data_IF_899687230915
#
_entry.id   IF_899687230915
#
_cell.length_a   1.000
_cell.length_b   1.000
_cell.length_c   1.000
_cell.angle_alpha   90.00
_cell.angle_beta   90.00
_cell.angle_gamma   90.00
#
_symmetry.space_group_name_H-M   'P 1'
#
loop_
_entity.id
_entity.type
_entity.pdbx_description
1 polymer ?
#
# COMPACT_ATOMS: atom_id res chain seq x y z
N UNK A 1 16.96 7.14 -13.11
CA UNK A 1 15.87 6.85 -13.39
C UNK A 1 15.62 7.07 -15.24
N UNK A 2 15.35 5.97 -15.92
CA UNK A 2 15.30 6.38 -17.59
C UNK A 2 14.58 7.55 -18.44
N UNK A 3 13.58 8.19 -17.44
CA UNK A 3 12.97 9.38 -17.42
C UNK A 3 12.73 10.59 -15.99
N UNK A 4 12.57 11.92 -16.53
CA UNK A 4 12.39 12.56 -15.41
C UNK A 4 11.16 13.60 -16.10
N UNK A 5 10.51 14.27 -15.20
CA UNK A 5 9.36 14.95 -15.22
C UNK A 5 9.53 16.30 -14.76
N UNK A 6 11.06 16.45 -13.72
CA UNK A 6 11.28 17.66 -13.18
C UNK A 6 10.33 18.11 -12.03
N UNK A 7 9.14 17.50 -11.29
CA UNK A 7 8.47 17.49 -10.52
C UNK A 7 8.99 16.19 -9.24
N UNK A 8 8.97 16.92 -8.36
CA UNK A 8 8.99 16.29 -7.04
C UNK A 8 8.40 15.31 -6.23
N UNK A 9 6.53 15.18 -6.92
CA UNK A 9 6.00 14.50 -6.29
C UNK A 9 4.94 14.21 -7.38
N UNK A 10 4.97 13.13 -7.89
CA UNK A 10 4.45 12.77 -9.07
C UNK A 10 2.66 12.59 -8.62
N UNK A 11 1.90 13.15 -9.44
CA UNK A 11 0.55 12.91 -9.46
C UNK A 11 0.38 11.07 -9.86
N UNK A 12 -0.10 10.47 -9.45
CA UNK A 12 -1.00 9.51 -10.21
C UNK A 12 -1.18 9.20 -11.61
N UNK A 13 -1.74 10.40 -12.46
CA UNK A 13 -1.79 10.35 -13.85
C UNK A 13 0.05 10.21 -14.19
N UNK A 14 0.47 10.94 -13.53
CA UNK A 14 1.76 11.51 -14.33
C UNK A 14 2.91 9.98 -14.00
N UNK A 15 2.75 9.39 -12.98
CA UNK A 15 3.23 8.10 -12.96
C UNK A 15 2.87 7.23 -13.65
N UNK A 16 1.70 6.80 -13.73
CA UNK A 16 1.18 6.01 -14.98
C UNK A 16 1.97 6.50 -16.34
N UNK A 17 1.61 7.59 -16.79
CA UNK A 17 2.61 7.69 -18.03
C UNK A 17 4.32 7.07 -17.68
N UNK A 18 4.90 7.93 -16.51
CA UNK A 18 6.21 7.06 -16.44
C UNK A 18 5.93 5.48 -16.85
N UNK A 19 5.49 5.18 -15.73
CA UNK A 19 5.49 3.62 -16.19
C UNK A 19 5.42 2.80 -17.67
N UNK A 20 4.24 3.87 -17.81
CA UNK A 20 4.06 3.12 -20.28
C UNK A 20 5.62 3.79 -20.59
N UNK A 21 6.00 4.56 -20.81
CA UNK A 21 7.30 4.99 -21.14
C UNK A 21 8.57 4.11 -21.25
N UNK A 22 8.39 3.83 -19.39
CA UNK A 22 9.56 2.56 -19.14
C UNK A 22 9.21 1.23 -19.76
N UNK A 23 7.60 0.51 -19.78
CA UNK A 23 7.42 -0.71 -20.28
C UNK A 23 8.04 -0.29 -21.86
N UNK A 24 7.49 0.70 -22.44
CA UNK A 24 7.83 1.15 -24.27
C UNK A 24 9.29 0.95 -24.39
N UNK A 25 10.26 1.92 -23.34
CA UNK A 25 11.73 1.95 -23.57
C UNK A 25 12.19 0.72 -23.50
N UNK A 26 12.51 -0.32 -22.52
CA UNK A 26 12.65 -1.55 -22.65
C UNK A 26 11.90 -2.47 -22.98
N UNK A 27 10.73 -1.90 -23.70
CA UNK A 27 10.24 -3.23 -24.58
C UNK A 27 9.82 -4.56 -23.52
N UNK A 28 9.40 -4.03 -22.55
CA UNK A 28 8.77 -5.25 -21.97
C UNK A 28 7.49 -6.03 -22.39
N UNK A 29 7.55 -7.29 -22.11
CA UNK A 29 6.23 -8.25 -22.35
C UNK A 29 5.28 -7.74 -21.55
N UNK A 30 4.86 -6.63 -21.43
CA UNK A 30 3.77 -6.68 -20.96
C UNK A 30 2.55 -7.28 -21.83
N UNK A 31 1.55 -8.02 -20.79
CA UNK A 31 0.17 -8.53 -21.28
C UNK A 31 -1.08 -7.74 -20.18
N UNK A 32 -1.53 -6.87 -20.72
CA UNK A 32 -2.75 -6.28 -20.47
C UNK A 32 -4.43 -6.98 -21.03
N UNK A 33 -5.15 -6.42 -19.87
CA UNK A 33 -5.99 -7.18 -19.56
C UNK A 33 -6.43 -8.55 -19.62
N UNK A 34 -5.47 -9.11 -19.00
CA UNK A 34 -4.95 -10.45 -19.07
C UNK A 34 -5.30 -10.82 -17.09
N UNK A 35 -6.31 -11.83 -17.01
CA UNK A 35 -6.51 -11.49 -15.51
C UNK A 35 -6.18 -13.19 -15.04
N UNK A 36 -5.32 -13.52 -14.53
CA UNK A 36 -4.56 -14.45 -13.39
C UNK A 36 -5.94 -14.97 -12.62
N UNK A 37 -6.44 -16.12 -12.76
CA UNK A 37 -7.47 -16.53 -12.04
C UNK A 37 -7.02 -17.47 -11.05
N UNK A 38 -5.70 -18.64 -11.43
CA UNK A 38 -5.28 -19.65 -10.84
C UNK A 38 -3.72 -19.83 -10.77
N UNK A 39 -2.83 -20.32 -9.68
CA UNK A 39 -1.70 -20.81 -10.10
C UNK A 39 -1.56 -22.28 -9.90
N UNK A 40 -0.81 -23.14 -10.38
CA UNK A 40 -0.62 -24.88 -9.79
C UNK A 40 0.80 -24.90 -10.07
N UNK A 41 1.25 -25.78 -9.23
CA UNK A 41 2.60 -26.41 -9.39
C UNK A 41 2.37 -27.84 -9.59
N UNK A 42 3.27 -28.54 -11.00
CA UNK A 42 2.86 -29.44 -11.30
C UNK A 42 4.02 -29.84 -11.93
N UNK A 43 4.90 -31.24 -11.38
CA UNK A 43 6.54 -31.12 -11.60
C UNK A 43 6.94 -30.65 -12.55
N UNK A 44 7.72 -29.43 -11.15
CA UNK A 44 8.75 -28.65 -10.83
C UNK A 44 8.44 -26.99 -12.00
N UNK A 45 7.02 -26.79 -12.63
CA UNK A 45 6.54 -26.07 -13.06
C UNK A 45 5.33 -25.40 -12.54
N UNK A 46 5.63 -24.01 -13.20
CA UNK A 46 4.19 -23.69 -12.57
C UNK A 46 3.14 -23.27 -13.84
N UNK A 47 1.65 -23.99 -13.64
CA UNK A 47 0.90 -23.58 -14.98
C UNK A 47 0.06 -22.13 -14.43
N UNK A 48 0.10 -21.27 -14.98
CA UNK A 48 -0.64 -19.80 -14.74
C UNK A 48 -2.14 -19.78 -15.81
N UNK A 49 -3.09 -20.08 -14.78
CA UNK A 49 -4.81 -19.79 -15.65
C UNK A 49 -4.92 -18.67 -15.58
N UNK A 50 -5.19 -18.23 -17.18
CA UNK A 50 -5.81 -16.84 -17.72
C UNK A 50 -6.81 -16.99 -18.35
N UNK A 51 -7.63 -15.70 -18.70
CA UNK A 51 -8.68 -15.81 -19.36
C UNK A 51 -8.55 -16.03 -21.11
N UNK A 52 -6.90 -16.12 -21.45
CA UNK A 52 -6.47 -16.69 -23.10
C UNK A 52 -5.68 -17.74 -22.81
N UNK A 53 -5.69 -18.53 -21.54
CA UNK A 53 -5.34 -19.71 -21.78
C UNK A 53 -4.24 -20.05 -20.20
N UNK A 54 -3.17 -20.99 -20.75
CA UNK A 54 -2.58 -21.52 -19.63
C UNK A 54 -1.02 -21.22 -20.23
N UNK A 55 -0.55 -20.39 -19.05
CA UNK A 55 1.31 -19.95 -19.24
C UNK A 55 2.01 -21.20 -18.55
N UNK A 56 3.53 -21.23 -18.71
CA UNK A 56 4.07 -21.97 -18.00
C UNK A 56 5.43 -20.81 -17.55
N UNK A 57 5.75 -21.53 -16.09
CA UNK A 57 7.12 -20.04 -15.57
C UNK A 57 7.58 -21.40 -14.58
N UNK A 58 8.80 -21.10 -14.21
CA UNK A 58 10.06 -21.36 -13.36
C UNK A 58 9.86 -20.55 -11.97
N UNK A 59 9.54 -19.19 -12.21
CA UNK A 59 9.82 -18.52 -11.18
C UNK A 59 7.93 -17.48 -11.25
N UNK A 60 7.63 -17.11 -10.71
CA UNK A 60 6.42 -15.85 -9.71
C UNK A 60 6.73 -15.32 -9.16
N UNK A 61 6.23 -13.84 -9.99
CA UNK A 61 6.54 -12.67 -8.90
C UNK A 61 5.16 -12.08 -8.67
N UNK A 62 4.64 -12.05 -7.12
CA UNK A 62 3.34 -11.56 -7.26
C UNK A 62 3.26 -10.00 -6.58
N UNK A 63 3.09 -9.05 -7.69
CA UNK A 63 3.50 -7.83 -7.76
C UNK A 63 2.02 -6.93 -7.78
N UNK A 64 0.73 -7.35 -7.05
CA UNK A 64 -0.55 -6.76 -7.36
C UNK A 64 -0.96 -5.99 -6.34
N UNK A 65 -0.14 -5.44 -5.42
CA UNK A 65 -0.29 -4.46 -4.58
C UNK A 65 -1.59 -4.93 -3.60
N UNK A 66 -1.65 -4.15 -2.61
CA UNK A 66 -2.93 -4.20 -1.36
C UNK A 66 -4.12 -3.31 -2.09
N UNK A 67 -3.70 -2.06 -3.24
CA UNK A 67 -4.86 -1.40 -3.49
C UNK A 67 -6.18 -1.42 -3.87
N UNK A 68 -6.44 -2.78 -4.74
CA UNK A 68 -7.85 -3.54 -4.78
C UNK A 68 -8.19 -4.06 -3.57
N UNK A 69 -7.48 -4.63 -2.22
CA UNK A 69 -8.36 -4.82 -1.70
C UNK A 69 -8.40 -4.50 -0.01
N UNK A 70 -9.34 -3.38 -0.48
CA UNK A 70 -9.95 -2.57 0.74
C UNK A 70 -10.07 -3.21 2.04
N UNK A 71 -10.07 -2.95 2.76
CA UNK A 71 -10.41 -3.25 4.58
C UNK A 71 -11.75 -2.71 4.97
N UNK A 72 -12.78 -3.49 4.92
CA UNK A 72 -13.69 -2.91 5.07
C UNK A 72 -14.32 -3.53 6.55
N UNK A 73 -14.50 -3.03 7.40
CA UNK A 73 -14.64 -3.49 8.89
C UNK A 73 -16.03 -2.83 9.15
N UNK A 74 -16.65 -1.96 8.41
CA UNK A 74 -18.42 -1.63 8.56
C UNK A 74 -19.29 -2.06 7.29
N UNK A 75 -20.65 -1.97 7.62
CA UNK A 75 -21.22 -2.45 6.72
C UNK A 75 -22.29 -0.76 5.96
N UNK A 76 -21.34 0.25 6.22
CA UNK A 76 -21.90 1.24 5.65
C UNK A 76 -20.72 1.97 6.38
N UNK A 77 -20.53 2.74 5.21
CA UNK A 77 -18.95 3.91 4.64
C UNK A 77 -18.56 3.60 3.66
N UNK A 78 -17.87 4.85 3.03
CA UNK A 78 -16.94 4.41 1.40
C UNK A 78 -15.41 4.21 1.74
N UNK A 79 -14.72 3.35 1.33
CA UNK A 79 -13.17 3.43 1.74
C UNK A 79 -12.83 4.04 0.63
N UNK A 80 -11.52 4.56 1.55
CA UNK A 80 -10.94 5.59 0.60
C UNK A 80 -10.50 5.69 -0.40
N UNK A 81 -10.13 4.28 -0.90
CA UNK A 81 -9.69 3.98 -2.60
C UNK A 81 -11.01 3.62 -3.65
N UNK A 82 -12.18 4.10 -3.15
CA UNK A 82 -13.50 3.93 -4.12
C UNK A 82 -13.69 5.69 -4.66
N UNK A 83 -13.08 6.58 -3.73
CA UNK A 83 -13.20 8.08 -3.38
C UNK A 83 -12.47 8.04 -4.85
N UNK A 84 -12.79 8.82 -6.18
CA UNK A 84 -12.42 9.04 -7.58
C UNK A 84 -11.41 10.05 -7.33
N UNK A 85 -12.58 10.98 -6.70
CA UNK A 85 -12.51 12.34 -6.60
C UNK A 85 -13.30 12.85 -5.29
N UNK A 86 -13.00 14.11 -5.01
CA UNK A 86 -12.84 14.12 -3.37
C UNK A 86 -14.18 15.41 -3.59
N UNK A 87 -14.04 16.21 -4.60
CA UNK A 87 -14.94 17.34 -5.49
C UNK A 87 -16.30 16.85 -5.40
N UNK A 88 -16.62 15.81 -6.34
CA UNK A 88 -17.71 15.13 -5.73
C UNK A 88 -18.71 14.59 -5.22
N UNK A 89 -17.91 14.50 -4.18
CA UNK A 89 -18.71 14.46 -2.40
C UNK A 89 -19.49 15.63 -2.40
N UNK A 90 -20.34 15.33 -1.80
CA UNK A 90 -21.95 16.57 -1.44
C UNK A 90 -21.59 16.45 -0.10
N UNK A 91 -21.70 17.59 0.42
CA UNK A 91 -21.72 17.86 2.06
C UNK A 91 -20.86 18.91 2.74
N UNK A 92 -21.42 19.53 3.36
CA UNK A 92 -20.47 20.67 4.48
C UNK A 92 -19.69 19.73 5.61
N UNK A 93 -19.97 18.73 6.01
CA UNK A 93 -18.94 18.20 7.29
C UNK A 93 -18.97 16.54 6.97
N UNK A 94 -17.97 16.15 6.90
CA UNK A 94 -17.54 14.62 6.71
C UNK A 94 -17.04 14.10 7.89
N UNK A 95 -17.02 12.53 8.18
CA UNK A 95 -16.77 12.23 9.43
C UNK A 95 -16.04 10.91 8.65
N UNK A 96 -14.12 10.79 9.15
CA UNK A 96 -13.32 10.16 8.60
C UNK A 96 -12.98 9.04 9.51
N UNK A 97 -12.84 8.05 9.39
CA UNK A 97 -12.17 6.95 10.44
C UNK A 97 -11.06 6.08 10.13
N UNK A 98 -10.13 6.45 10.66
CA UNK A 98 -8.50 5.78 10.61
C UNK A 98 -7.75 7.36 11.10
N UNK A 99 -6.51 6.87 10.90
CA UNK A 99 -5.60 8.15 11.44
C UNK A 99 -4.29 8.21 10.73
N UNK A 100 -3.79 7.64 9.71
CA UNK A 100 -2.55 7.54 8.94
C UNK A 100 -2.96 8.22 8.19
N UNK A 101 -2.06 8.15 6.82
CA UNK A 101 -2.07 8.83 5.16
C UNK A 101 -3.21 8.93 4.47
N UNK A 102 -4.02 8.32 4.54
CA UNK A 102 -5.42 7.97 3.41
C UNK A 102 -6.37 8.49 4.37
N UNK A 103 -6.87 8.59 5.88
CA UNK A 103 -7.56 9.62 6.72
C UNK A 103 -7.01 11.31 6.35
N UNK A 104 -5.64 11.59 6.03
CA UNK A 104 -5.69 12.72 6.60
C UNK A 104 -5.38 13.40 4.90
N UNK A 105 -5.02 12.57 4.18
CA UNK A 105 -5.64 13.12 2.62
C UNK A 105 -6.38 13.45 2.36
N UNK A 106 -7.90 12.55 2.87
CA UNK A 106 -8.64 12.67 2.78
C UNK A 106 -9.56 13.76 3.54
N UNK A 107 -9.48 14.35 4.61
CA UNK A 107 -9.45 15.51 5.08
C UNK A 107 -8.71 16.84 4.40
N UNK A 108 -7.27 16.62 4.38
CA UNK A 108 -6.99 17.81 3.69
C UNK A 108 -7.54 18.55 2.04
N UNK A 109 -8.05 17.13 1.29
CA UNK A 109 -8.73 17.25 0.02
C UNK A 109 -10.47 18.31 0.41
N UNK A 110 -10.86 17.15 1.58
CA UNK A 110 -12.27 17.53 1.55
C UNK A 110 -12.34 19.10 2.24
N UNK A 111 -11.21 19.51 3.23
CA UNK A 111 -11.36 21.22 3.90
C UNK A 111 -10.62 22.14 2.77
N UNK A 112 -10.14 21.62 2.04
CA UNK A 112 -9.80 22.66 0.83
C UNK A 112 -10.80 22.83 0.05
N UNK A 113 -12.23 21.91 -0.31
CA UNK A 113 -13.73 22.24 -0.44
C UNK A 113 -14.64 23.10 0.17
N UNK A 114 -13.92 23.51 1.67
CA UNK A 114 -14.89 23.85 2.77
C UNK A 114 -14.96 23.70 3.54
N UNK A 115 -15.70 22.06 3.41
CA UNK A 115 -15.81 20.58 4.53
C UNK A 115 -14.93 21.29 5.65
N UNK A 116 -16.27 21.23 6.69
CA UNK A 116 -15.80 20.51 8.32
C UNK A 116 -15.36 19.10 8.19
N UNK A 117 -14.42 18.86 8.44
CA UNK A 117 -13.87 17.16 9.04
C UNK A 117 -13.67 16.91 10.30
N UNK A 118 -14.40 15.79 11.14
CA UNK A 118 -13.90 15.00 12.17
C UNK A 118 -13.47 13.46 12.08
N UNK A 119 -12.07 13.43 12.15
CA UNK A 119 -10.91 12.11 11.92
C UNK A 119 -11.35 11.50 14.00
N UNK A 120 -11.52 10.21 13.67
CA UNK A 120 -11.59 9.45 14.63
C UNK A 120 -10.78 8.20 14.18
N UNK A 121 -9.83 8.48 15.58
CA UNK A 121 -9.04 7.39 15.40
C UNK A 121 -8.23 6.28 16.55
N UNK A 122 -8.17 5.26 16.97
CA UNK A 122 -7.88 4.71 17.98
C UNK A 122 -6.38 5.01 18.29
N UNK A 123 -5.35 5.16 16.91
CA UNK A 123 -4.01 5.71 16.94
C UNK A 123 -3.48 6.60 15.72
N UNK A 124 -2.95 7.58 16.13
CA UNK A 124 -2.28 8.17 15.06
C UNK A 124 -1.03 8.46 14.81
N UNK A 125 -0.89 8.39 13.96
CA UNK A 125 0.90 8.35 13.15
C UNK A 125 1.45 10.24 13.36
N UNK A 126 0.46 11.17 13.22
CA UNK A 126 1.07 12.43 14.08
C UNK A 126 2.03 12.87 14.28
N UNK A 127 2.33 12.14 15.59
CA UNK A 127 3.09 12.16 17.01
C UNK A 127 4.47 11.03 17.11
N UNK A 128 4.75 10.12 16.26
CA UNK A 128 5.76 9.48 16.09
C UNK A 128 6.95 9.90 15.17
N UNK A 129 7.67 11.03 15.78
CA UNK A 129 8.91 11.68 15.30
C UNK A 129 9.58 10.86 14.66
N UNK A 130 10.18 9.83 15.77
CA UNK A 130 11.83 8.65 15.74
C UNK A 130 11.32 7.87 14.72
N UNK A 131 9.99 7.24 14.04
CA UNK A 131 9.71 5.88 13.78
C UNK A 131 9.82 6.02 12.50
N UNK A 132 9.62 4.64 11.95
CA UNK A 132 9.78 4.33 10.35
C UNK A 132 8.82 5.16 9.95
N UNK A 133 8.98 6.02 8.82
CA UNK A 133 7.62 6.72 7.33
C UNK A 133 6.51 5.83 7.37
N UNK A 134 6.75 4.24 7.45
CA UNK A 134 5.23 3.37 7.26
C UNK A 134 4.63 3.16 8.59
N UNK A 135 5.13 3.75 9.77
CA UNK A 135 4.40 3.41 10.90
C UNK A 135 3.99 4.81 11.47
N UNK A 136 4.37 6.21 10.60
CA UNK A 136 4.15 7.69 10.89
C UNK A 136 3.48 8.61 9.39
N UNK A 137 2.98 9.33 9.59
CA UNK A 137 2.86 10.30 8.61
C UNK A 137 3.86 10.68 7.94
N UNK A 138 3.85 10.80 6.64
CA UNK A 138 4.88 10.95 5.70
C UNK A 138 5.30 12.45 6.00
N UNK A 139 6.61 13.03 5.99
CA UNK A 139 6.55 14.70 5.90
C UNK A 139 5.65 15.35 4.61
N UNK A 140 5.86 14.59 3.85
CA UNK A 140 5.05 15.42 2.42
C UNK A 140 3.48 15.68 3.04
N UNK A 141 2.85 14.85 3.47
CA UNK A 141 1.43 14.81 4.16
C UNK A 141 1.15 15.25 5.22
N UNK A 142 2.30 15.71 6.16
CA UNK A 142 2.39 16.47 7.21
C UNK A 142 2.69 17.79 7.49
N UNK A 143 3.56 18.44 6.20
CA UNK A 143 3.50 19.40 5.18
C UNK A 143 2.12 19.97 4.68
N UNK A 144 1.43 19.14 4.28
CA UNK A 144 0.09 19.59 3.33
C UNK A 144 -1.46 19.84 4.62
N UNK A 145 -0.83 19.13 5.96
CA UNK A 145 -1.73 19.23 6.82
C UNK A 145 -1.43 20.77 7.37
N UNK A 146 -0.46 20.70 7.73
CA UNK A 146 -0.27 22.22 8.61
C UNK A 146 -0.72 23.33 7.57
N UNK A 147 -0.41 23.24 6.30
CA UNK A 147 -0.40 24.78 5.15
C UNK A 147 -2.26 24.32 5.74
N UNK A 148 -3.04 23.38 5.38
CA UNK A 148 -4.63 23.48 5.23
C UNK A 148 -5.07 24.15 6.68
N UNK A 149 -4.26 23.59 7.39
CA UNK A 149 -4.42 24.28 8.88
C UNK A 149 -4.50 25.85 8.95
N UNK A 150 -3.09 26.24 8.28
CA UNK A 150 -2.80 27.76 8.54
C UNK A 150 -3.59 28.51 7.33
N UNK A 151 -4.61 28.09 6.52
CA UNK A 151 -5.69 28.79 5.39
C UNK A 151 -6.79 28.29 6.03
N UNK A 152 -7.00 27.62 7.07
CA UNK A 152 -8.05 27.67 8.18
C UNK A 152 -8.96 26.23 7.89
N UNK A 153 -8.02 25.37 7.75
CA UNK A 153 -8.97 24.35 7.27
C UNK A 153 -9.34 23.54 8.87
N UNK A 154 -10.87 23.36 8.58
CA UNK A 154 -11.76 22.89 10.10
C UNK A 154 -11.84 21.24 10.07
N UNK A 155 -10.47 21.01 10.67
CA UNK A 155 -10.15 19.69 10.62
C UNK A 155 -9.73 19.23 12.45
N UNK A 156 -10.69 18.76 12.78
CA UNK A 156 -11.18 18.00 14.52
C UNK A 156 -10.50 16.82 14.17
N UNK A 157 -9.63 16.32 15.28
CA UNK A 157 -9.10 14.85 15.14
C UNK A 157 -8.86 14.52 16.67
N UNK A 158 -9.78 12.97 17.18
CA UNK A 158 -10.19 12.79 18.49
C UNK A 158 -10.11 11.33 18.49
N UNK A 159 -8.07 11.73 18.89
CA UNK A 159 -7.44 10.05 19.27
C UNK A 159 -7.84 9.12 20.59
N UNK A 160 -8.37 7.52 20.55
CA UNK A 160 -8.36 6.86 21.22
C UNK A 160 -10.27 6.35 21.34
N UNK A 161 -10.50 7.06 19.74
CA UNK A 161 -11.59 6.44 19.18
C UNK A 161 -11.26 5.19 18.27
N UNK A 162 -11.99 3.66 19.12
CA UNK A 162 -11.69 3.17 17.80
C UNK A 162 -13.13 2.71 17.56
N UNK A 163 -13.47 2.75 16.10
CA UNK A 163 -14.65 2.53 16.18
C UNK A 163 -14.90 0.86 15.70
N UNK A 164 -15.89 0.71 16.17
CA UNK A 164 -16.58 -1.17 15.91
C UNK A 164 -17.64 -1.37 14.96
N UNK A 165 -18.31 -0.65 14.61
CA UNK A 165 -19.88 -0.56 14.16
C UNK A 165 -19.79 0.92 13.49
N UNK A 166 -20.75 0.88 12.30
CA UNK A 166 -21.82 1.40 11.33
C UNK A 166 -22.73 1.54 11.39
N UNK A 167 -23.58 2.33 11.56
CA UNK A 167 -25.37 1.81 11.28
C UNK A 167 -25.58 2.99 10.59
N UNK A 168 -26.65 2.89 9.83
CA UNK A 168 -27.90 4.27 9.23
C UNK A 168 -29.13 4.00 9.47
N UNK A 169 -29.47 4.92 10.14
CA UNK A 169 -30.94 5.03 10.52
C UNK A 169 -31.47 6.56 10.21
N UNK A 170 -32.49 6.39 9.89
CA UNK A 170 -33.02 7.92 10.14
C UNK A 170 -32.51 9.19 9.23
N UNK A 171 -31.51 8.19 8.28
CA UNK A 171 -31.07 9.83 7.26
C UNK A 171 -29.67 9.60 8.12
N UNK A 172 -29.65 9.46 8.77
CA UNK A 172 -28.29 9.46 9.62
C UNK A 172 -27.09 8.35 9.93
N UNK A 173 -25.91 8.33 9.66
CA UNK A 173 -24.91 7.51 10.17
C UNK A 173 -24.65 7.71 11.69
N UNK A 174 -24.77 6.41 12.30
CA UNK A 174 -24.68 6.51 13.50
C UNK A 174 -22.72 5.70 13.98
N UNK A 175 -21.87 5.95 14.15
CA UNK A 175 -20.33 5.30 14.24
C UNK A 175 -20.40 4.98 16.14
N UNK A 176 -20.28 3.56 16.22
CA UNK A 176 -20.09 3.59 17.50
C UNK A 176 -18.66 3.07 18.38
N UNK A 177 -18.54 3.40 18.64
CA UNK A 177 -16.73 3.41 19.29
C UNK A 177 -16.78 2.34 20.76
N UNK A 178 -15.54 1.87 20.86
CA UNK A 178 -14.99 0.99 22.30
C UNK A 178 -15.17 1.51 23.30
N UNK A 179 -15.22 2.82 23.38
CA UNK A 179 -15.48 3.59 24.57
C UNK A 179 -16.63 3.63 24.80
N UNK A 180 -17.68 3.39 24.34
CA UNK A 180 -19.40 3.79 23.94
C UNK A 180 -19.38 5.36 23.46
N UNK A 181 -18.74 5.37 23.23
CA UNK A 181 -18.74 7.18 22.58
C UNK A 181 -19.82 6.79 21.04
N UNK A 182 -20.96 7.73 21.00
CA UNK A 182 -21.95 7.15 19.44
C UNK A 182 -21.56 9.02 18.43
N UNK A 183 -20.86 8.64 17.39
CA UNK A 183 -20.30 10.03 17.13
C UNK A 183 -21.59 9.75 15.52
N UNK A 184 -22.39 11.06 14.87
CA UNK A 184 -23.39 11.24 14.07
C UNK A 184 -22.93 12.01 12.85
N UNK A 185 -22.93 11.32 11.45
CA UNK A 185 -22.62 11.75 10.44
C UNK A 185 -24.04 12.23 9.49
N UNK A 186 -24.39 12.74 8.73
CA UNK A 186 -25.15 13.00 7.66
C UNK A 186 -24.47 12.62 6.51
N UNK A 187 -23.11 12.91 6.34
CA UNK A 187 -22.79 11.82 5.22
C UNK A 187 -22.34 10.81 5.12
N UNK A 188 -22.42 10.39 4.39
CA UNK A 188 -21.40 8.72 4.35
C UNK A 188 -19.94 9.02 4.73
N UNK A 189 -19.99 7.94 5.94
CA UNK A 189 -18.62 8.13 6.55
C UNK A 189 -17.13 7.53 5.53
N UNK A 190 -15.90 8.18 5.73
CA UNK A 190 -15.01 7.59 5.21
C UNK A 190 -14.11 6.97 6.04
N UNK A 191 -14.19 5.54 5.27
CA UNK A 191 -13.05 4.50 6.23
C UNK A 191 -11.86 4.16 5.26
N UNK A 192 -10.70 4.72 6.02
CA UNK A 192 -9.42 4.99 6.36
C UNK A 192 -8.61 4.07 6.90
N UNK A 193 -8.94 2.59 6.77
CA UNK A 193 -9.08 1.94 7.89
C UNK A 193 -7.52 0.75 7.48
N UNK A 194 -7.33 1.34 5.91
CA UNK A 194 -5.97 0.29 5.19
C UNK A 194 -6.68 -0.49 4.25
N UNK A 195 -5.77 -1.69 3.92
CA UNK A 195 -5.89 -2.56 3.35
C UNK A 195 -5.74 -4.02 3.60
N UNK A 196 -6.32 -4.91 3.27
CA UNK A 196 -5.90 -6.09 3.44
C UNK A 196 -5.31 -7.53 2.28
N UNK A 197 -3.92 -7.44 2.14
CA UNK A 197 -3.88 -8.11 0.91
C UNK A 197 -4.04 -9.77 0.95
N UNK A 198 -4.72 -10.67 2.12
CA UNK A 198 -4.32 -11.49 2.45
C UNK A 198 -6.25 -11.60 1.58
N UNK A 199 -7.12 -11.34 1.43
CA UNK A 199 -8.07 -11.01 0.61
C UNK A 199 -7.67 -11.53 -1.01
N UNK A 200 -6.82 -11.25 -1.59
CA UNK A 200 -6.22 -12.12 -2.74
C UNK A 200 -6.14 -12.96 -2.95
N UNK A 201 -6.99 -13.79 -3.77
CA UNK A 201 -7.09 -14.79 -3.82
C UNK A 201 -5.47 -15.62 -4.33
N UNK A 202 -5.03 -15.16 -5.29
CA UNK A 202 -3.49 -15.32 -5.14
C UNK A 202 -2.64 -15.70 -4.42
N UNK A 203 -2.22 -14.60 -3.35
CA UNK A 203 -1.96 -15.08 -1.97
C UNK A 203 -2.30 -16.18 -1.03
N UNK A 204 -4.03 -16.39 -1.00
CA UNK A 204 -4.09 -17.64 -0.31
C UNK A 204 -4.01 -19.03 -0.90
N UNK A 205 -3.85 -18.73 -1.97
CA UNK A 205 -3.14 -19.85 -3.04
C UNK A 205 -1.61 -20.55 -2.92
N UNK A 206 -0.97 -19.48 -2.84
CA UNK A 206 0.62 -19.18 -3.09
C UNK A 206 1.38 -19.46 -2.00
N UNK A 207 1.05 -18.60 -0.58
CA UNK A 207 1.75 -18.28 -0.04
C UNK A 207 0.74 -18.58 1.78
N UNK A 208 1.42 -19.10 2.72
CA UNK A 208 1.07 -19.32 3.84
C UNK A 208 1.03 -17.78 4.86
N UNK A 209 -0.60 -17.91 4.93
CA UNK A 209 -1.15 -16.80 5.96
C UNK A 209 -1.00 -17.08 7.42
N UNK A 210 -0.85 -16.15 8.57
CA UNK A 210 -1.03 -16.25 9.98
C UNK A 210 -1.16 -14.86 10.35
N UNK A 211 -2.18 -14.82 11.19
CA UNK A 211 -3.01 -13.66 11.75
C UNK A 211 -2.75 -12.49 10.74
N UNK A 212 -2.95 -12.36 9.66
CA UNK A 212 -3.50 -11.47 8.65
C UNK A 212 -1.87 -11.08 7.92
N UNK A 213 -1.24 -12.06 8.18
CA UNK A 213 0.10 -11.47 7.65
C UNK A 213 0.64 -13.04 6.64
N UNK A 214 1.14 -12.15 5.52
CA UNK A 214 1.66 -13.38 4.22
C UNK A 214 3.05 -13.96 4.89
N UNK A 215 3.28 -14.67 5.51
CA UNK A 215 4.85 -15.70 5.95
C UNK A 215 5.77 -15.74 4.46
N UNK A 216 6.82 -14.92 4.89
CA UNK A 216 7.82 -14.77 3.81
C UNK A 216 9.21 -15.66 4.27
N UNK A 217 10.36 -16.51 3.05
CA UNK A 217 11.33 -16.24 3.81
C UNK A 217 12.02 -15.13 3.42
N UNK A 218 13.42 -14.95 4.26
CA UNK A 218 13.96 -13.75 3.97
C UNK A 218 14.47 -12.98 3.12
N UNK A 219 14.22 -14.20 1.83
CA UNK A 219 14.25 -13.17 0.51
C UNK A 219 13.25 -13.31 -0.31
N UNK A 220 12.17 -12.81 0.48
CA UNK A 220 10.81 -12.62 0.14
C UNK A 220 10.10 -13.73 -0.68
N UNK A 221 10.42 -14.76 -0.71
CA UNK A 221 9.81 -16.18 -1.28
C UNK A 221 8.73 -16.39 -0.27
N UNK A 222 7.84 -17.38 -0.79
CA UNK A 222 7.13 -18.04 -0.18
C UNK A 222 7.22 -19.50 0.74
N UNK A 223 6.88 -19.65 1.76
CA UNK A 223 7.21 -20.43 2.37
C UNK A 223 6.20 -21.98 1.83
N UNK A 224 5.57 -21.84 1.08
CA UNK A 224 4.71 -23.10 0.29
C UNK A 224 5.51 -23.77 -0.58
N UNK A 225 5.88 -22.92 -1.24
CA UNK A 225 6.10 -22.72 -2.92
C UNK A 225 7.36 -22.92 -3.14
N UNK A 226 8.54 -23.41 -3.31
CA UNK A 226 9.56 -22.67 -4.18
C UNK A 226 9.50 -22.06 -5.61
N UNK A 227 10.12 -21.19 -5.70
CA UNK A 227 10.45 -19.79 -6.62
C UNK A 227 9.17 -18.88 -6.62
N UNK A 228 8.52 -18.90 -5.75
CA UNK A 228 6.83 -17.86 -5.56
C UNK A 228 7.70 -16.45 -5.01
N UNK A 229 7.75 -15.40 -5.51
CA UNK A 229 7.81 -14.12 -4.28
C UNK A 229 6.94 -13.44 -4.50
N UNK A 230 6.37 -12.68 -3.22
CA UNK A 230 6.01 -11.45 -2.94
C UNK A 230 6.74 -10.18 -2.74
N UNK A 231 6.47 -9.51 -4.18
CA UNK A 231 7.29 -7.94 -4.01
C UNK A 231 6.45 -6.87 -4.19
N UNK A 232 7.03 -5.76 -3.74
CA UNK A 232 6.31 -4.36 -3.70
C UNK A 232 5.98 -3.95 -2.72
N UNK A 233 4.99 -3.23 -2.04
CA UNK A 233 4.90 -2.39 -1.09
C UNK A 233 4.19 -3.37 0.27
N UNK A 234 3.43 -4.45 -0.31
CA UNK A 234 3.20 -5.79 0.96
C UNK A 234 3.91 -6.61 1.18
N UNK A 235 5.32 -6.67 0.93
CA UNK A 235 6.14 -7.07 1.80
C UNK A 235 6.54 -6.72 2.92
N UNK A 236 6.55 -7.53 4.15
CA UNK A 236 7.03 -7.41 5.34
C UNK A 236 7.57 -8.13 5.98
N UNK A 237 8.74 -8.16 7.07
CA UNK A 237 9.48 -9.09 8.18
C UNK A 237 9.32 -8.43 9.39
N UNK A 238 9.43 -8.98 10.12
CA UNK A 238 9.34 -8.47 11.54
C UNK A 238 9.21 -7.47 11.89
N UNK A 239 10.37 -6.86 11.64
CA UNK A 239 11.11 -5.25 12.39
C UNK A 239 10.92 -3.95 10.56
N UNK A 240 10.54 -4.97 9.36
CA UNK A 240 11.08 -3.97 8.48
C UNK A 240 9.28 -4.27 7.64
N UNK A 241 8.84 -2.67 7.35
CA UNK A 241 8.01 -2.45 6.70
C UNK A 241 8.09 -2.02 5.30
N UNK A 242 8.06 -2.98 4.13
CA UNK A 242 8.67 -2.02 2.62
C UNK A 242 7.41 -1.37 2.41
N UNK A 243 6.33 -0.25 2.45
CA UNK A 243 5.34 0.17 1.95
C UNK A 243 5.47 1.13 0.99
N UNK A 244 6.57 1.69 0.94
CA UNK A 244 7.36 2.95 0.04
C UNK A 244 8.08 2.51 -0.80
N UNK A 245 7.89 3.29 -2.29
CA UNK A 245 8.69 3.07 -3.54
C UNK A 245 10.12 2.83 -3.20
N UNK A 246 10.71 3.76 -2.57
CA UNK A 246 11.81 4.00 -2.73
C UNK A 246 12.77 2.87 -1.26
N UNK A 247 11.72 2.10 -0.67
CA UNK A 247 12.24 0.89 0.18
C UNK A 247 12.37 -0.51 -0.81
N UNK A 248 11.29 -0.92 -1.17
CA UNK A 248 10.51 -2.29 -1.73
C UNK A 248 11.58 -2.18 -3.42
N UNK A 249 12.04 -0.65 -3.79
CA UNK A 249 12.39 -0.79 -5.13
C UNK A 249 13.88 -1.36 -5.24
N UNK A 250 14.36 -0.82 -4.01
CA UNK A 250 15.69 -1.89 -3.88
C UNK A 250 15.92 -3.15 -4.02
N UNK A 251 14.81 -3.65 -3.33
CA UNK A 251 14.49 -5.54 -3.37
C UNK A 251 14.64 -5.92 -4.52
N UNK A 252 14.43 -5.32 -5.59
CA UNK A 252 14.13 -5.95 -6.71
C UNK A 252 15.64 -6.61 -7.42
N UNK A 253 16.17 -5.58 -7.31
CA UNK A 253 17.96 -6.30 -7.97
C UNK A 253 18.59 -7.36 -7.16
N UNK A 254 17.81 -7.54 -5.47
CA UNK A 254 18.65 -8.91 -4.73
C UNK A 254 17.86 -9.78 -5.18
N UNK A 255 16.08 -9.83 -5.37
CA UNK A 255 15.60 -10.74 -6.25
C UNK A 255 16.09 -11.18 -7.54
N UNK A 256 16.46 -10.48 -8.63
CA UNK A 256 17.30 -10.34 -9.37
C UNK A 256 18.50 -11.12 -9.24
N UNK A 257 18.94 -10.92 -8.99
CA UNK A 257 20.29 -11.56 -8.37
C UNK A 257 20.24 -13.04 -8.28
N UNK A 258 19.08 -13.36 -7.34
CA UNK A 258 18.91 -14.49 -6.36
C UNK A 258 18.19 -15.34 -7.64
N UNK A 259 17.60 -15.02 -9.00
CA UNK A 259 17.23 -16.07 -9.53
C UNK A 259 18.44 -16.14 -10.73
N UNK A 260 19.30 -15.06 -11.06
CA UNK A 260 20.67 -15.07 -11.73
C UNK A 260 21.51 -16.63 -11.36
N UNK A 261 22.12 -16.38 -9.85
CA UNK A 261 22.48 -17.30 -9.55
C UNK A 261 21.37 -19.09 -9.19
N UNK A 262 20.03 -18.92 -9.40
CA UNK A 262 19.91 -20.44 -9.31
C UNK A 262 19.98 -20.62 -10.74
N UNK A 263 20.03 -19.83 -11.91
CA UNK A 263 20.10 -19.74 -13.14
C UNK A 263 21.35 -20.58 -13.53
N UNK A 264 22.26 -20.47 -12.27
CA UNK A 264 23.46 -20.81 -12.68
C UNK A 264 24.47 -19.55 -13.61
N UNK A 265 23.91 -18.16 -13.67
CA UNK A 265 24.12 -17.40 -14.72
C UNK A 265 25.55 -16.59 -13.65
N UNK A 266 26.87 -16.53 -13.90
CA UNK A 266 27.62 -15.51 -13.27
C UNK A 266 27.63 -14.29 -12.50
N UNK A 267 27.76 -14.29 -11.73
CA UNK A 267 27.86 -13.18 -10.64
C UNK A 267 28.31 -11.85 -11.12
N UNK A 268 28.14 -10.73 -11.79
CA UNK A 268 28.32 -9.69 -12.16
C UNK A 268 28.94 -8.74 -10.72
N UNK A 269 30.00 -8.66 -10.07
CA UNK A 269 29.87 -8.12 -8.50
C UNK A 269 30.06 -6.16 -8.71
N UNK A 270 30.51 -5.96 -10.24
CA UNK A 270 30.71 -4.90 -10.17
C UNK A 270 29.53 -4.06 -10.05
N UNK A 271 27.92 -4.47 -11.03
CA UNK A 271 26.90 -4.12 -10.79
C UNK A 271 26.36 -4.52 -9.98
N UNK A 272 26.99 -5.22 -8.70
CA UNK A 272 25.92 -5.09 -7.21
C UNK A 272 26.70 -4.26 -6.77
N UNK A 273 27.65 -3.83 -6.75
CA UNK A 273 28.42 -2.38 -6.31
C UNK A 273 27.95 -1.26 -6.59
N UNK A 274 27.64 -1.18 -7.86
CA UNK A 274 27.05 0.11 -8.29
C UNK A 274 25.60 0.18 -8.02
N UNK A 275 24.64 -0.97 -7.50
CA UNK A 275 23.30 -0.89 -7.08
C UNK A 275 23.57 -0.46 -5.47
N UNK A 276 24.54 -0.89 -4.64
CA UNK A 276 25.01 -0.73 -3.73
C UNK A 276 25.17 0.89 -2.64
N UNK A 277 26.50 1.33 -4.18
CA UNK A 277 26.65 2.82 -3.99
C UNK A 277 25.49 3.92 -4.48
N UNK A 278 23.89 3.16 -4.97
CA UNK A 278 23.01 3.86 -5.36
C UNK A 278 21.76 3.66 -4.28
N UNK A 279 22.08 3.29 -3.23
CA UNK A 279 21.50 2.32 -2.09
C UNK A 279 20.34 1.71 -2.67
N UNK A 280 20.27 1.00 -4.36
CA UNK A 280 19.34 -0.07 -4.74
C UNK A 280 19.40 -1.55 -4.43
N UNK A 281 20.43 -1.68 -3.42
CA UNK A 281 20.61 -2.99 -3.20
C UNK A 281 20.00 -3.02 -1.79
N UNK A 282 18.98 -3.61 -1.62
CA UNK A 282 18.44 -3.56 0.08
C UNK A 282 18.77 -5.65 0.39
N UNK A 283 20.08 -5.75 0.37
CA UNK A 283 20.08 -7.53 1.36
C UNK A 283 19.85 -7.68 2.31
N UNK A 284 19.76 -6.24 3.32
CA UNK A 284 19.61 -6.48 4.67
C UNK A 284 18.96 -5.57 4.86
N UNK A 285 17.92 -5.87 6.48
CA UNK A 285 16.84 -5.25 6.63
C UNK A 285 16.56 -4.20 8.04
N UNK A 286 18.34 -4.46 8.06
CA UNK A 286 18.83 -3.53 9.70
C UNK A 286 18.54 -1.84 9.26
N UNK A 287 18.40 -1.37 7.93
CA UNK A 287 18.28 0.37 8.05
C UNK A 287 16.80 0.16 7.58
N UNK A 288 15.98 -0.96 7.42
CA UNK A 288 14.21 -0.62 7.92
C UNK A 288 13.44 -1.03 8.85
N UNK A 289 14.17 -1.06 10.33
CA UNK A 289 13.92 -1.53 11.21
C UNK A 289 12.95 -0.34 11.77
N UNK A 290 11.29 -0.67 11.62
CA UNK A 290 9.93 0.53 12.21
C UNK A 290 10.47 1.03 14.23
N UNK A 291 11.82 0.11 14.78
CA UNK A 291 11.91 0.69 15.73
C UNK A 291 13.63 1.43 15.86
N UNK A 292 14.03 1.84 14.59
CA UNK A 292 14.62 2.69 14.11
C UNK A 292 14.83 4.24 14.23
N UNK A 293 16.04 4.84 15.12
CA UNK A 293 15.67 6.02 15.22
C UNK A 293 17.09 6.51 14.21
N UNK A 294 17.43 6.39 13.38
CA UNK A 294 18.16 7.16 12.36
C UNK A 294 17.67 7.88 11.39
#
# INVERSE_FOLDING_TARGET
>A
PAFTFNEEHLSGKRYAEYLSLVATHYNLNVKTNTNVSRVTYIDGVYHVSTDYGVYTADYIFIATGDYSFPYHPFSYGRHYSEIQTFTQLKGDAFTIIGGNESAFDAAINLSQAGARISIYTSKTGLKKEDADPSIRLSPYTQQRLQNAIQEGALIEMHVGYRAHKVTYQNHSYKIHFDNGHIAHSHTEPIIATGFDVTQNPLIEQLFQVRQSEVQLTELDESTKFPNVFLIGATVRHQNAILCYIYKFRARFAVLARIVSLREGLPEDTSLIQSYRQKSMFLDDYSCCDVNCTC
#
